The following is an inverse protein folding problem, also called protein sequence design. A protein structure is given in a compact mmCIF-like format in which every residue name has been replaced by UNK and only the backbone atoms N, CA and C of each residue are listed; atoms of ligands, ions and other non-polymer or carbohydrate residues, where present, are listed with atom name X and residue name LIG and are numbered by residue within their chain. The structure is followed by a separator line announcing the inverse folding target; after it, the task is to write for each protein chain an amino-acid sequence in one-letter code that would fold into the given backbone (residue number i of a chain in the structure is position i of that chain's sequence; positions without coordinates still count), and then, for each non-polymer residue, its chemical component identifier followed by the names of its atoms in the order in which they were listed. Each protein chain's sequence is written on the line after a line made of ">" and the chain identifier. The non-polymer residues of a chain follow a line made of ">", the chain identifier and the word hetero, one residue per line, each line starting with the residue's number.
data_IF_229347464874
#
_entry.id   IF_229347464874
#
_cell.length_a   1.000
_cell.length_b   1.000
_cell.length_c   1.000
_cell.angle_alpha   90.00
_cell.angle_beta   90.00
_cell.angle_gamma   90.00
#
_symmetry.space_group_name_H-M   'P 1'
#
loop_
_entity.id
_entity.type
_entity.pdbx_description
1 polymer ?
#
# COMPACT_ATOMS: atom_id res chain seq x y z
N UNK A 1 -12.91 -10.60 5.09
CA UNK A 1 -11.93 -9.55 5.13
C UNK A 1 -12.39 -8.57 4.78
N UNK A 2 -12.76 -7.37 5.70
CA UNK A 2 -13.63 -6.41 4.96
C UNK A 2 -12.74 -5.69 4.02
N UNK A 3 -13.43 -4.26 3.23
CA UNK A 3 -12.62 -3.60 2.21
C UNK A 3 -11.73 -2.61 2.84
N UNK A 4 -12.34 -2.34 4.09
CA UNK A 4 -11.75 -1.42 5.56
C UNK A 4 -10.24 -1.98 5.85
N UNK A 5 -10.08 -3.39 6.16
CA UNK A 5 -8.97 -4.04 6.92
C UNK A 5 -8.03 -3.84 5.53
N UNK A 6 -8.45 -4.35 4.19
CA UNK A 6 -7.48 -4.83 3.01
C UNK A 6 -6.52 -3.28 3.08
N UNK A 7 -7.57 -2.03 2.78
CA UNK A 7 -7.37 -1.17 2.76
C UNK A 7 -6.00 -0.15 3.62
N UNK A 8 -6.04 -0.47 5.09
CA UNK A 8 -4.87 -1.03 6.16
C UNK A 8 -4.08 -1.75 6.09
N UNK A 9 -4.03 -3.00 6.03
CA UNK A 9 -2.74 -3.77 5.30
C UNK A 9 -2.02 -2.95 4.55
N UNK A 10 -2.41 -2.78 3.01
CA UNK A 10 -1.64 -1.91 1.90
C UNK A 10 -0.66 -0.51 2.82
N UNK A 11 -1.63 0.26 3.30
CA UNK A 11 -1.25 1.23 4.01
C UNK A 11 0.35 0.80 4.91
N UNK A 12 -0.34 -0.22 6.22
CA UNK A 12 0.90 -0.54 6.42
C UNK A 12 2.21 -1.04 5.99
N UNK A 13 1.94 -2.24 5.17
CA UNK A 13 2.97 -2.69 4.49
C UNK A 13 3.36 -1.66 3.71
N UNK A 14 2.63 -0.59 3.05
CA UNK A 14 3.19 0.41 2.06
C UNK A 14 4.50 1.29 3.15
N UNK A 15 3.72 1.51 4.53
CA UNK A 15 5.20 2.26 5.45
C UNK A 15 5.96 1.45 5.36
N UNK A 16 6.14 0.03 5.64
CA UNK A 16 7.22 -0.72 6.08
C UNK A 16 8.38 -0.58 5.13
N UNK A 17 7.46 -0.90 3.72
CA UNK A 17 8.62 -1.04 2.14
C UNK A 17 8.80 0.55 2.09
N UNK A 18 8.39 1.66 2.56
CA UNK A 18 8.93 3.12 2.22
C UNK A 18 10.19 3.01 3.24
N UNK A 19 9.96 2.86 4.34
CA UNK A 19 10.94 2.83 5.12
C UNK A 19 12.58 1.94 4.86
N UNK A 20 11.87 0.80 4.71
CA UNK A 20 13.25 -0.25 4.48
C UNK A 20 13.59 0.59 2.85
N UNK A 21 13.03 0.58 1.81
CA UNK A 21 13.47 1.07 0.95
C UNK A 21 13.05 2.62 0.31
N UNK A 22 14.13 3.42 0.18
CA UNK A 22 13.48 4.48 -0.71
C UNK A 22 12.45 4.39 -2.13
N UNK A 23 11.40 5.36 -2.01
CA UNK A 23 10.17 5.32 -2.73
C UNK A 23 10.55 4.61 -4.09
N UNK A 24 11.33 4.67 -4.83
CA UNK A 24 11.96 4.34 -6.23
C UNK A 24 12.00 3.17 -6.25
N UNK A 25 12.73 2.40 -5.66
CA UNK A 25 12.85 0.69 -5.68
C UNK A 25 11.90 -0.16 -4.92
N UNK A 26 10.79 0.36 -4.18
CA UNK A 26 9.88 -0.41 -3.74
C UNK A 26 8.70 -0.89 -4.63
N UNK A 27 9.01 -1.65 -5.44
CA UNK A 27 8.04 -2.20 -6.68
C UNK A 27 6.54 -2.50 -5.97
N UNK A 28 5.47 -1.75 -6.43
CA UNK A 28 4.10 -2.33 -5.78
C UNK A 28 3.80 -3.67 -5.48
N UNK A 29 4.65 -4.44 -6.41
CA UNK A 29 4.45 -6.33 -6.39
C UNK A 29 4.51 -6.40 -4.65
N UNK A 30 6.39 -5.98 -4.08
CA UNK A 30 6.32 -6.15 -2.75
C UNK A 30 5.30 -5.63 -1.84
N UNK A 31 5.21 -4.68 -1.85
CA UNK A 31 3.83 -4.18 -0.70
C UNK A 31 2.56 -5.08 -0.59
N UNK A 32 2.35 -5.48 -2.12
CA UNK A 32 0.84 -6.32 -2.00
C UNK A 32 1.45 -7.52 -1.35
N UNK A 33 2.32 -8.17 -2.01
CA UNK A 33 2.96 -9.38 -1.40
C UNK A 33 3.28 -9.38 0.37
N UNK A 34 3.72 -8.26 0.79
CA UNK A 34 3.59 -7.93 1.99
C UNK A 34 2.49 -7.82 2.67
N UNK A 35 1.52 -7.23 2.22
CA UNK A 35 0.20 -6.93 2.47
C UNK A 35 -0.48 -8.16 2.60
N UNK A 36 -0.33 -9.28 1.76
CA UNK A 36 -1.29 -10.78 1.85
C UNK A 36 -2.54 -9.90 0.66
N UNK A 37 -2.41 -8.71 0.03
CA UNK A 37 -3.28 -8.22 -0.76
C UNK A 37 -3.09 -8.90 -2.62
N UNK A 38 -4.25 -9.27 -2.78
CA UNK A 38 -4.12 -9.53 -4.21
C UNK A 38 -4.30 -7.96 -5.56
N UNK A 39 -3.08 -8.13 -6.08
CA UNK A 39 -3.21 -6.69 -7.24
C UNK A 39 -4.63 -6.49 -7.52
N UNK A 40 -5.56 -7.01 -7.67
CA UNK A 40 -6.54 -6.58 -8.20
C UNK A 40 -7.74 -5.55 -7.02
N UNK A 41 -7.31 -6.43 -5.79
CA UNK A 41 -8.17 -5.95 -4.54
C UNK A 41 -7.33 -3.95 -4.40
N UNK A 42 -5.79 -4.20 -4.75
CA UNK A 42 -5.09 -2.83 -4.48
C UNK A 42 -5.94 -1.83 -5.68
N UNK A 43 -6.15 -2.32 -6.89
CA UNK A 43 -7.01 -1.16 -7.57
C UNK A 43 -8.19 -0.78 -7.49
N UNK A 44 -8.90 -1.24 -6.69
CA UNK A 44 -10.20 -1.18 -6.15
C UNK A 44 -10.11 -0.12 -4.58
N UNK A 45 -8.91 0.06 -4.11
CA UNK A 45 -8.84 1.23 -3.23
C UNK A 45 -8.03 1.81 -3.77
N UNK A 46 -6.71 2.18 -4.10
CA UNK A 46 -5.65 3.02 -4.79
C UNK A 46 -5.64 3.03 -6.15
N UNK A 47 -5.82 4.07 -6.75
CA UNK A 47 -5.42 3.97 -8.20
C UNK A 47 -3.70 3.90 -8.64
N UNK A 48 -3.12 4.27 -7.79
CA UNK A 48 -1.79 4.40 -7.82
C UNK A 48 -1.16 4.56 -6.72
N UNK A 49 0.42 4.22 -6.91
CA UNK A 49 1.23 4.59 -5.39
C UNK A 49 1.59 5.43 -4.57
N UNK A 50 1.04 6.74 -5.75
CA UNK A 50 1.27 8.20 -5.10
C UNK A 50 0.05 8.25 -4.74
N UNK A 51 -1.18 7.94 -5.33
CA UNK A 51 -2.54 8.03 -4.16
C UNK A 51 -2.19 7.21 -2.63
N UNK A 52 -1.66 6.58 -2.89
CA UNK A 52 -1.46 5.36 -1.78
C UNK A 52 -0.50 6.25 -0.76
N UNK A 53 0.40 6.78 -1.18
CA UNK A 53 1.32 8.11 -0.34
C UNK A 53 0.62 9.07 0.28
N UNK A 54 0.20 9.93 -0.49
CA UNK A 54 -0.96 10.96 0.15
C UNK A 54 -2.49 10.53 0.48
N UNK A 55 -2.42 9.34 0.53
CA UNK A 55 -3.64 9.03 1.58
C UNK A 55 -2.93 8.74 2.59
N UNK A 56 -1.69 7.85 2.58
CA UNK A 56 -0.92 7.82 4.23
C UNK A 56 -0.74 9.20 4.75
N UNK A 57 -0.55 10.07 4.08
CA UNK A 57 -0.44 11.65 4.61
C UNK A 57 -1.38 12.40 5.29
N UNK A 58 -2.49 11.85 5.07
CA UNK A 58 -3.90 12.26 5.71
C UNK A 58 -4.54 11.68 6.68
N UNK A 59 -3.58 10.25 7.63
CA UNK A 59 -3.87 9.91 8.97
C UNK A 59 -3.05 10.34 9.62
N UNK A 60 -2.34 11.30 9.68
CA UNK A 60 -1.23 11.81 11.13
C UNK A 60 -2.95 12.79 11.77
#
# INVERSE_FOLDING_TARGET
>A
MTIAETRERILDASSQAIIAKSYNGVGLKKILKNAGVPKGSFYHHFKSKEDLAIKKKKKS
#
